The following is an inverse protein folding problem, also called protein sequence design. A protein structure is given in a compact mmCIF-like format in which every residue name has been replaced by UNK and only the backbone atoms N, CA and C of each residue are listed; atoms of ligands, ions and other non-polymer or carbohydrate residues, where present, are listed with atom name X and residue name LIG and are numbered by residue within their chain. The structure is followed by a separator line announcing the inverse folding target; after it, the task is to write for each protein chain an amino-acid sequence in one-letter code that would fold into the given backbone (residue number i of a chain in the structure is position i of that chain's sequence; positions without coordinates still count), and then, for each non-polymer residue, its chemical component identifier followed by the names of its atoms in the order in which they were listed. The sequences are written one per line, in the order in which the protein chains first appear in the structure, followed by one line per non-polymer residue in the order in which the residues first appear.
data_IF_323162275631
#
_entry.id   IF_323162275631
#
_cell.length_a   1.000
_cell.length_b   1.000
_cell.length_c   1.000
_cell.angle_alpha   90.00
_cell.angle_beta   90.00
_cell.angle_gamma   90.00
#
_symmetry.space_group_name_H-M   'P 1'
#
loop_
_entity.id
_entity.type
_entity.pdbx_description
1 polymer ?
#
# COMPACT_ATOMS: atom_id res chain seq x y z
N UNK A 1 26.70 -40.53 -42.44
CA UNK A 1 25.35 -40.36 -41.60
C UNK A 1 25.51 -40.25 -40.09
N UNK A 2 24.90 -39.54 -39.60
CA UNK A 2 24.20 -39.20 -38.24
C UNK A 2 25.10 -39.10 -37.08
N UNK A 3 25.53 -37.78 -36.60
CA UNK A 3 25.31 -37.55 -35.30
C UNK A 3 24.60 -36.63 -34.36
N UNK A 4 23.96 -37.17 -33.51
CA UNK A 4 22.37 -36.66 -33.62
C UNK A 4 23.16 -35.68 -32.07
N UNK A 5 22.50 -34.61 -32.34
CA UNK A 5 22.40 -33.59 -31.26
C UNK A 5 21.27 -32.89 -30.70
N UNK A 6 21.08 -33.46 -29.78
CA UNK A 6 20.40 -33.01 -28.76
C UNK A 6 19.91 -31.58 -28.29
N UNK A 7 19.25 -31.11 -28.73
CA UNK A 7 17.61 -30.18 -27.89
C UNK A 7 18.21 -29.36 -27.14
N UNK A 8 17.70 -28.32 -27.30
CA UNK A 8 17.12 -27.30 -26.44
C UNK A 8 17.65 -26.69 -24.95
N UNK A 9 18.63 -24.90 -25.55
CA UNK A 9 17.90 -23.92 -24.23
C UNK A 9 17.50 -22.87 -25.47
N UNK A 10 16.53 -22.09 -25.55
CA UNK A 10 15.92 -20.80 -26.00
C UNK A 10 14.96 -20.19 -25.39
N UNK A 11 15.42 -18.99 -24.92
CA UNK A 11 14.82 -17.71 -23.85
C UNK A 11 13.29 -18.10 -23.00
N UNK A 12 12.93 -17.61 -22.10
CA UNK A 12 12.01 -16.83 -21.26
C UNK A 12 10.83 -16.83 -21.57
N UNK A 13 9.91 -17.77 -21.34
CA UNK A 13 8.77 -17.80 -20.93
C UNK A 13 7.58 -16.45 -20.72
N UNK A 14 7.57 -15.49 -21.17
CA UNK A 14 6.72 -14.48 -20.84
C UNK A 14 5.46 -14.70 -20.69
N UNK A 15 4.42 -14.60 -19.51
CA UNK A 15 3.28 -15.36 -19.42
C UNK A 15 2.46 -14.51 -19.71
N UNK A 16 1.77 -15.32 -21.07
CA UNK A 16 0.68 -14.83 -21.47
C UNK A 16 -0.57 -15.82 -21.54
N UNK A 17 -1.52 -15.54 -20.41
CA UNK A 17 -2.92 -16.54 -20.71
C UNK A 17 -3.28 -16.12 -21.73
N UNK A 18 -4.18 -17.28 -22.59
CA UNK A 18 -4.79 -16.67 -23.72
C UNK A 18 -6.57 -17.29 -22.98
N UNK A 19 -7.11 -15.93 -22.77
CA UNK A 19 -8.25 -15.67 -22.69
C UNK A 19 -9.29 -16.42 -23.88
N UNK A 20 -9.78 -17.36 -23.38
CA UNK A 20 -10.80 -18.12 -24.75
C UNK A 20 -11.87 -17.22 -24.78
N UNK A 21 -11.97 -17.05 -25.68
CA UNK A 21 -12.89 -16.59 -27.12
C UNK A 21 -14.26 -17.13 -26.70
N UNK A 22 -15.64 -16.92 -26.24
CA UNK A 22 -16.70 -17.45 -26.99
C UNK A 22 -17.57 -16.56 -27.21
N UNK A 23 -18.24 -17.06 -28.45
CA UNK A 23 -18.78 -15.66 -29.67
C UNK A 23 -20.53 -15.97 -29.58
N UNK A 24 -21.36 -14.31 -29.51
CA UNK A 24 -21.94 -14.36 -29.68
C UNK A 24 -22.42 -12.65 -30.00
N UNK A 25 -22.48 -12.32 -31.31
CA UNK A 25 -22.71 -11.17 -32.36
C UNK A 25 -24.35 -10.48 -31.91
N UNK A 26 -24.58 -9.46 -32.09
CA UNK A 26 -24.75 -8.12 -32.38
C UNK A 26 -24.93 -7.73 -32.08
N UNK A 27 -25.77 -6.00 -32.25
CA UNK A 27 -25.71 -5.08 -32.97
C UNK A 27 -24.61 -3.51 -33.05
N UNK A 28 -24.07 -2.62 -33.59
CA UNK A 28 -23.51 -1.40 -33.31
C UNK A 28 -24.23 -0.18 -33.17
N UNK A 29 -23.40 0.76 -32.34
CA UNK A 29 -23.39 1.89 -32.57
C UNK A 29 -22.12 2.73 -32.07
N UNK A 30 -21.10 3.14 -33.00
CA UNK A 30 -19.97 4.13 -32.67
C UNK A 30 -20.31 5.32 -32.28
N UNK A 31 -19.71 5.49 -30.97
CA UNK A 31 -19.17 6.87 -30.64
C UNK A 31 -17.86 7.00 -29.79
N UNK A 32 -17.17 6.98 -30.28
CA UNK A 32 -15.80 7.56 -29.51
C UNK A 32 -15.66 7.67 -27.53
N UNK A 33 -14.97 6.45 -27.18
CA UNK A 33 -14.74 6.47 -25.94
C UNK A 33 -13.63 7.38 -26.06
N UNK A 34 -13.64 8.65 -25.54
CA UNK A 34 -12.68 9.42 -25.09
C UNK A 34 -11.48 8.69 -23.42
N UNK A 35 -10.48 8.52 -24.24
CA UNK A 35 -9.76 7.98 -22.76
C UNK A 35 -9.23 8.84 -21.58
N UNK A 36 -10.33 8.65 -20.27
CA UNK A 36 -9.87 8.95 -19.02
C UNK A 36 -8.70 8.63 -18.55
N UNK A 37 -7.87 9.33 -18.42
CA UNK A 37 -6.71 8.69 -18.13
C UNK A 37 -6.84 8.29 -16.50
N UNK A 38 -6.83 6.86 -16.08
CA UNK A 38 -6.71 6.18 -14.86
C UNK A 38 -5.89 7.35 -13.80
N UNK A 39 -6.67 7.97 -12.98
CA UNK A 39 -5.84 8.75 -11.64
C UNK A 39 -6.82 8.44 -10.42
N UNK A 40 -6.15 7.88 -9.87
CA UNK A 40 -6.71 7.52 -8.58
C UNK A 40 -7.23 6.40 -8.23
N UNK A 41 -6.73 4.82 -7.91
CA UNK A 41 -6.84 3.90 -7.09
C UNK A 41 -6.78 4.60 -6.19
N UNK A 42 -8.48 4.38 -5.30
CA UNK A 42 -9.09 4.67 -4.35
C UNK A 42 -8.72 3.55 -3.60
N UNK A 43 -8.01 3.01 -2.55
CA UNK A 43 -8.37 2.02 -1.50
C UNK A 43 -9.73 1.52 -1.07
N UNK A 44 -10.16 0.60 -1.80
CA UNK A 44 -11.72 0.27 -1.96
C UNK A 44 -11.80 -0.41 -0.39
N UNK A 45 -12.04 -0.03 0.31
CA UNK A 45 -12.38 -0.21 2.32
C UNK A 45 -13.40 -1.50 1.95
N UNK A 46 -13.28 -2.60 2.31
CA UNK A 46 -14.19 -3.89 2.35
C UNK A 46 -14.97 -3.34 3.26
N UNK A 47 -16.29 -2.85 3.15
CA UNK A 47 -17.54 -2.50 4.00
C UNK A 47 -17.89 -3.74 5.04
N UNK A 48 -17.28 -4.42 5.83
CA UNK A 48 -17.43 -5.61 6.74
C UNK A 48 -18.77 -4.74 7.52
N UNK A 49 -19.91 -4.13 7.47
CA UNK A 49 -21.03 -4.12 8.26
C UNK A 49 -22.39 -5.43 7.45
N UNK A 50 -21.96 -6.35 8.10
CA UNK A 50 -23.46 -6.87 8.50
C UNK A 50 -23.13 -8.28 9.86
N UNK A 51 -23.68 -7.84 10.69
CA UNK A 51 -23.92 -9.15 11.76
C UNK A 51 -23.69 -10.49 11.33
N UNK A 52 -23.11 -11.20 12.15
CA UNK A 52 -23.17 -13.05 12.80
C UNK A 52 -23.91 -13.59 11.57
N UNK A 53 -23.66 -14.13 10.55
CA UNK A 53 -23.78 -15.70 10.24
C UNK A 53 -22.51 -16.15 9.48
N UNK A 54 -22.24 -17.30 9.28
CA UNK A 54 -21.05 -18.34 8.55
C UNK A 54 -21.48 -17.72 6.88
N UNK A 55 -20.69 -16.88 6.32
CA UNK A 55 -20.04 -17.03 4.81
C UNK A 55 -19.68 -15.18 4.61
N UNK A 56 -18.38 -15.02 4.96
CA UNK A 56 -17.80 -14.41 4.72
C UNK A 56 -17.12 -15.29 3.50
N UNK A 57 -17.32 -14.38 1.79
CA UNK A 57 -16.60 -15.54 0.89
C UNK A 57 -15.25 -15.53 1.00
N UNK A 58 -14.25 -14.81 2.11
CA UNK A 58 -12.65 -14.78 1.99
C UNK A 58 -12.66 -15.25 3.01
N UNK A 59 -11.29 -16.04 3.50
CA UNK A 59 -10.98 -16.52 4.76
C UNK A 59 -10.08 -14.96 5.07
N UNK A 60 -9.83 -14.91 6.38
CA UNK A 60 -8.66 -14.00 7.01
C UNK A 60 -7.15 -13.91 6.17
N UNK A 61 -6.97 -15.15 5.82
CA UNK A 61 -5.56 -15.04 5.18
C UNK A 61 -5.85 -14.79 3.70
N UNK A 62 -6.88 -14.69 3.17
CA UNK A 62 -7.18 -14.04 1.50
C UNK A 62 -7.33 -12.56 1.93
N UNK A 63 -8.10 -11.82 2.94
CA UNK A 63 -8.19 -10.90 3.18
C UNK A 63 -6.26 -10.46 3.34
N UNK A 64 -5.80 -10.90 4.54
CA UNK A 64 -4.54 -10.47 4.39
C UNK A 64 -3.48 -10.60 3.41
N UNK A 65 -4.05 -11.80 2.23
CA UNK A 65 -2.84 -11.69 1.01
C UNK A 65 -3.43 -10.75 0.19
N UNK A 66 -4.39 -10.58 0.17
CA UNK A 66 -5.01 -9.03 -1.24
C UNK A 66 -4.36 -8.04 -0.87
N UNK A 67 -4.65 -7.36 0.93
CA UNK A 67 -3.77 -6.24 1.27
C UNK A 67 -2.75 -5.80 1.11
N UNK A 68 -1.69 -7.33 1.37
CA UNK A 68 0.07 -7.50 1.23
C UNK A 68 -0.04 -7.16 -0.31
N UNK A 69 -0.69 -8.01 -1.54
CA UNK A 69 -0.72 -7.52 -2.84
C UNK A 69 -0.78 -6.59 -3.11
N UNK A 70 -1.61 -5.55 -2.75
CA UNK A 70 -1.55 -4.10 -3.11
C UNK A 70 -0.58 -3.45 -2.71
N UNK A 71 -0.50 -3.60 -1.22
CA UNK A 71 0.91 -2.98 -0.81
C UNK A 71 2.24 -3.32 -1.30
N UNK A 72 2.37 -4.23 -1.62
CA UNK A 72 3.72 -4.55 -2.54
C UNK A 72 3.62 -4.19 -3.93
N UNK A 73 2.73 -3.95 -4.74
CA UNK A 73 2.52 -3.63 -5.62
C UNK A 73 2.81 -2.28 -6.24
N UNK A 74 2.36 -1.44 -5.25
CA UNK A 74 2.33 0.35 -5.05
C UNK A 74 3.69 0.52 -4.47
N UNK A 75 4.30 -0.33 -3.69
CA UNK A 75 5.88 -0.39 -3.02
C UNK A 75 6.69 -0.46 -4.16
N UNK A 76 6.40 -1.39 -5.07
CA UNK A 76 7.51 -1.83 -6.15
C UNK A 76 6.94 -0.56 -7.45
N UNK A 77 5.76 -0.15 -7.47
CA UNK A 77 5.77 1.28 -8.51
C UNK A 77 6.95 2.49 -7.88
N UNK A 78 6.61 2.80 -6.52
CA UNK A 78 7.95 3.40 -5.52
C UNK A 78 9.25 3.28 -5.98
N UNK A 79 9.27 2.00 -5.94
CA UNK A 79 10.97 1.90 -5.63
C UNK A 79 11.22 1.73 -7.28
N UNK A 80 10.49 1.70 -8.33
CA UNK A 80 11.00 1.76 -9.42
C UNK A 80 10.83 3.00 -10.23
N UNK A 81 10.55 4.05 -9.84
CA UNK A 81 9.91 5.44 -10.25
C UNK A 81 10.99 6.37 -9.39
N UNK A 82 11.82 5.99 -7.71
CA UNK A 82 13.05 6.57 -7.61
C UNK A 82 14.22 5.97 -7.63
N UNK A 83 14.42 4.68 -8.19
CA UNK A 83 15.62 4.02 -9.07
C UNK A 83 15.34 4.62 -10.02
N UNK A 84 14.62 4.52 -11.45
CA UNK A 84 14.91 5.81 -12.39
C UNK A 84 15.37 7.16 -12.07
N UNK A 85 14.64 7.51 -10.88
CA UNK A 85 15.35 9.05 -10.69
C UNK A 85 16.97 9.38 -9.46
N UNK A 86 16.74 8.05 -9.38
CA UNK A 86 18.63 8.09 -8.96
C UNK A 86 19.63 7.78 -10.22
N UNK A 87 19.41 6.97 -10.56
CA UNK A 87 19.85 6.63 -12.03
C UNK A 87 19.74 7.60 -12.75
N UNK A 88 19.16 8.58 -13.34
CA UNK A 88 18.74 10.17 -14.06
C UNK A 88 20.20 10.66 -13.12
N UNK A 89 20.34 11.07 -12.16
CA UNK A 89 21.05 11.74 -11.15
C UNK A 89 22.40 11.49 -11.23
N UNK A 90 22.88 10.27 -11.53
CA UNK A 90 24.16 9.53 -11.77
C UNK A 90 24.37 9.46 -10.64
N UNK A 91 23.42 8.80 -9.56
CA UNK A 91 24.08 7.94 -8.30
C UNK A 91 23.71 6.34 -8.23
N UNK A 92 25.07 6.08 -7.78
CA UNK A 92 25.15 4.73 -7.70
C UNK A 92 24.65 3.47 -7.20
N UNK A 93 23.79 2.63 -7.45
CA UNK A 93 22.88 1.75 -6.70
C UNK A 93 23.55 0.43 -6.07
N UNK A 94 23.72 0.56 -4.19
CA UNK A 94 24.23 -0.87 -4.08
C UNK A 94 23.65 -1.62 -3.43
N UNK A 95 22.05 -1.23 -2.89
CA UNK A 95 21.41 -1.33 -1.89
C UNK A 95 20.53 -0.81 -1.48
N UNK A 96 18.91 -1.73 -1.33
CA UNK A 96 17.86 -0.99 -0.71
C UNK A 96 17.76 0.31 0.39
N UNK A 97 18.70 0.23 1.26
CA UNK A 97 19.00 0.99 2.46
C UNK A 97 19.68 2.16 1.56
N UNK A 98 20.70 2.39 0.77
CA UNK A 98 21.00 3.39 -0.50
C UNK A 98 19.92 4.30 -0.72
N UNK A 99 18.41 3.62 -1.40
CA UNK A 99 17.88 4.27 -2.16
C UNK A 99 17.03 4.91 -0.97
N UNK A 100 16.37 4.60 0.17
CA UNK A 100 15.74 5.20 1.41
C UNK A 100 17.11 6.54 1.94
N UNK A 101 18.41 6.12 2.20
CA UNK A 101 19.25 7.11 2.61
C UNK A 101 19.19 8.02 1.32
N UNK A 102 19.16 7.94 -0.21
CA UNK A 102 19.36 8.81 -1.28
C UNK A 102 17.85 9.99 -0.66
N UNK A 103 16.66 8.98 -0.66
CA UNK A 103 15.80 10.24 0.01
C UNK A 103 15.77 10.96 0.87
N UNK A 104 16.34 10.41 1.89
CA UNK A 104 16.01 11.38 2.91
C UNK A 104 17.42 12.65 3.13
N UNK A 105 18.43 12.23 1.97
CA UNK A 105 19.13 13.52 2.20
C UNK A 105 18.50 14.64 1.41
N UNK A 106 17.00 14.34 1.11
CA UNK A 106 16.12 15.26 0.35
C UNK A 106 16.83 16.20 -1.33
N UNK A 107 18.47 16.09 -1.79
CA UNK A 107 18.41 16.36 -2.61
C UNK A 107 18.67 15.55 -3.81
N UNK A 108 17.44 15.69 -4.35
CA UNK A 108 17.17 15.42 -5.74
C UNK A 108 16.13 16.19 -6.47
N UNK A 109 15.97 16.29 -7.92
CA UNK A 109 15.39 17.01 -8.39
C UNK A 109 14.06 16.33 -9.05
N UNK A 110 12.83 16.31 -8.95
CA UNK A 110 11.41 15.87 -9.64
C UNK A 110 10.97 17.16 -10.84
N UNK A 111 10.52 16.31 -11.89
CA UNK A 111 10.06 17.12 -12.60
C UNK A 111 8.30 17.57 -12.13
N UNK A 112 8.02 18.16 -12.23
CA UNK A 112 6.19 19.21 -12.02
C UNK A 112 5.44 18.49 -12.32
N UNK A 113 5.19 17.54 -12.38
CA UNK A 113 4.24 16.59 -12.69
C UNK A 113 4.69 15.14 -11.53
N UNK A 114 5.68 14.80 -11.47
CA UNK A 114 5.75 14.11 -10.24
C UNK A 114 5.50 14.61 -8.97
N UNK A 115 5.79 15.78 -9.02
CA UNK A 115 5.97 16.41 -7.84
C UNK A 115 4.31 16.27 -6.99
N UNK A 116 3.46 16.97 -8.36
CA UNK A 116 1.82 17.54 -7.89
C UNK A 116 1.30 16.41 -8.10
N UNK A 117 1.81 14.85 -8.73
CA UNK A 117 1.57 13.32 -8.50
C UNK A 117 1.53 12.96 -6.61
N UNK A 118 2.98 13.09 -6.43
CA UNK A 118 3.11 12.84 -4.87
C UNK A 118 2.64 13.69 -4.00
N UNK A 119 2.41 15.13 -4.00
CA UNK A 119 1.50 15.72 -3.06
C UNK A 119 -0.21 15.61 -3.38
N UNK A 120 -0.37 15.01 -4.79
CA UNK A 120 -2.04 14.47 -4.54
C UNK A 120 -1.81 12.97 -3.96
N UNK A 121 -0.83 12.03 -3.95
CA UNK A 121 -0.77 11.08 -3.31
C UNK A 121 -0.57 10.78 -1.77
N UNK A 122 -0.34 11.82 -1.01
CA UNK A 122 0.07 12.43 0.15
C UNK A 122 -0.66 12.95 1.06
N UNK A 123 -1.88 13.65 0.34
CA UNK A 123 -3.07 14.18 0.88
C UNK A 123 -3.90 13.71 1.38
N UNK A 124 -4.81 14.25 2.08
CA UNK A 124 -5.80 13.22 3.05
C UNK A 124 -6.50 12.44 2.41
N UNK A 125 -6.67 12.11 1.55
CA UNK A 125 -7.66 11.25 0.64
C UNK A 125 -6.26 10.82 -0.30
N UNK A 126 -5.41 11.17 -0.34
CA UNK A 126 -4.50 10.72 -1.26
C UNK A 126 -4.04 9.34 -0.67
N UNK A 127 -3.83 8.05 -1.66
CA UNK A 127 -3.34 6.80 -1.11
C UNK A 127 -2.49 6.57 0.07
N UNK A 128 -1.56 7.12 -0.18
CA UNK A 128 -0.49 7.76 0.78
C UNK A 128 -0.72 8.35 2.07
N UNK A 129 -1.39 9.08 2.04
CA UNK A 129 -2.26 10.29 2.94
C UNK A 129 -2.50 9.49 4.53
N UNK A 130 -2.05 10.03 5.41
CA UNK A 130 -2.08 9.76 6.71
C UNK A 130 -3.18 8.87 7.39
N UNK A 131 -4.51 9.02 6.91
CA UNK A 131 -5.71 8.62 6.61
C UNK A 131 -6.04 7.60 6.57
N UNK A 132 -5.83 7.27 5.13
CA UNK A 132 -5.40 6.22 4.20
C UNK A 132 -4.39 4.63 4.53
N UNK A 133 -3.48 5.34 5.14
CA UNK A 133 -2.25 4.65 5.52
C UNK A 133 -2.63 4.20 6.84
N UNK A 134 -3.04 5.07 7.62
CA UNK A 134 -3.36 4.70 9.12
C UNK A 134 -4.49 3.47 9.31
N UNK A 135 -5.47 3.51 8.35
CA UNK A 135 -6.18 2.62 8.09
C UNK A 135 -5.97 0.90 7.88
N UNK A 136 -5.67 1.37 6.68
CA UNK A 136 -4.84 0.27 6.08
C UNK A 136 -3.83 -0.74 7.18
N UNK A 137 -3.29 -0.01 7.87
CA UNK A 137 -2.04 -0.47 9.30
C UNK A 137 -3.27 -1.44 9.91
N UNK A 138 -4.30 -0.41 10.51
CA UNK A 138 -5.38 -1.17 11.44
C UNK A 138 -6.19 -2.10 11.30
N UNK A 139 -6.48 -2.49 9.72
CA UNK A 139 -7.39 -3.11 9.24
C UNK A 139 -6.59 -4.59 8.79
N UNK A 140 -4.82 -3.90 8.51
CA UNK A 140 -4.36 -5.28 8.44
C UNK A 140 -4.11 -6.04 9.97
N UNK A 141 -4.00 -5.22 10.89
CA UNK A 141 -4.03 -5.70 12.36
C UNK A 141 -4.96 -6.22 12.57
N UNK A 142 -6.45 -5.93 12.24
CA UNK A 142 -7.22 -6.73 12.54
C UNK A 142 -8.04 -8.21 11.60
N UNK A 143 -7.37 -7.66 10.85
CA UNK A 143 -7.44 -9.10 9.75
C UNK A 143 -6.56 -9.96 10.06
N UNK A 144 -5.44 -9.70 10.59
CA UNK A 144 -4.29 -10.89 11.37
C UNK A 144 -4.72 -11.54 12.81
N UNK A 145 -5.46 -10.35 13.17
CA UNK A 145 -6.40 -10.76 14.57
C UNK A 145 -7.08 -11.98 14.82
N UNK A 146 -8.04 -11.41 13.47
CA UNK A 146 -9.22 -12.15 13.25
C UNK A 146 -10.37 -10.93 13.93
N UNK A 147 -9.75 -9.54 14.15
CA UNK A 147 -10.87 -8.59 15.00
C UNK A 147 -10.94 -8.98 16.53
N UNK A 148 -9.58 -10.34 17.03
CA UNK A 148 -9.53 -10.17 18.78
C UNK A 148 -8.63 -8.71 19.24
N UNK A 149 -9.67 -7.96 20.20
CA UNK A 149 -9.08 -7.07 20.94
C UNK A 149 -8.52 -7.03 21.51
N UNK A 150 -7.97 -8.18 21.69
CA UNK A 150 -7.13 -9.53 23.11
C UNK A 150 -5.91 -9.46 22.86
N UNK A 151 -5.42 -9.07 21.22
CA UNK A 151 -4.08 -9.02 20.99
C UNK A 151 -3.70 -6.98 20.53
N UNK A 152 -4.75 -6.23 20.78
CA UNK A 152 -4.21 -5.30 20.14
C UNK A 152 -3.27 -4.58 20.81
N UNK A 153 -2.94 -4.63 22.42
CA UNK A 153 -1.26 -4.69 22.78
C UNK A 153 -0.10 -5.22 22.08
N UNK A 154 -0.16 -6.71 21.58
CA UNK A 154 0.37 -7.58 20.27
C UNK A 154 1.07 -6.43 19.58
N UNK A 155 -0.08 -6.41 18.65
CA UNK A 155 -0.38 -5.33 17.61
C UNK A 155 0.61 -4.08 17.78
N UNK A 156 0.04 -3.16 19.09
CA UNK A 156 0.64 -1.96 19.19
C UNK A 156 2.57 -2.42 19.07
N UNK A 157 2.66 -3.38 19.54
CA UNK A 157 4.14 -3.47 20.33
C UNK A 157 4.66 -3.78 18.84
N UNK A 158 4.27 -4.77 17.88
CA UNK A 158 4.36 -5.02 16.66
C UNK A 158 4.33 -3.67 16.33
N UNK A 159 3.82 -2.92 15.65
CA UNK A 159 3.69 -1.79 15.02
C UNK A 159 4.96 -0.66 14.79
N UNK A 160 4.58 -0.60 16.64
CA UNK A 160 6.15 0.21 17.10
C UNK A 160 7.35 -0.03 16.96
N UNK A 161 7.93 -1.44 16.85
CA UNK A 161 9.15 -1.86 16.03
C UNK A 161 9.16 -2.03 14.92
N UNK A 162 8.18 -1.96 13.93
CA UNK A 162 8.04 -2.15 12.35
C UNK A 162 8.39 -0.33 12.19
N UNK A 163 7.73 0.70 12.94
CA UNK A 163 7.80 2.10 13.21
C UNK A 163 9.45 2.26 13.44
N UNK A 164 10.17 1.55 14.73
CA UNK A 164 11.60 1.44 14.67
C UNK A 164 12.55 0.89 13.51
N UNK A 165 12.17 -0.23 13.22
CA UNK A 165 13.33 -0.59 11.93
C UNK A 165 13.10 0.46 10.62
N UNK A 166 11.62 1.08 10.57
CA UNK A 166 12.04 2.31 9.42
C UNK A 166 12.35 2.62 9.31
N UNK A 167 12.19 3.54 10.56
CA UNK A 167 13.06 5.05 11.46
C UNK A 167 14.89 4.48 10.76
N UNK A 168 15.22 3.45 11.52
CA UNK A 168 16.80 2.74 10.79
C UNK A 168 16.95 2.99 9.37
N UNK A 169 15.81 1.87 8.83
CA UNK A 169 16.20 1.93 7.11
C UNK A 169 16.16 3.54 6.26
N UNK A 170 15.90 4.27 7.26
CA UNK A 170 15.67 5.66 6.43
C UNK A 170 16.86 6.74 6.88
N UNK A 171 17.30 6.25 8.10
CA UNK A 171 18.61 6.67 8.20
C UNK A 171 18.64 8.07 8.85
N UNK A 172 17.55 8.78 9.31
CA UNK A 172 17.51 10.00 9.88
C UNK A 172 16.33 9.86 10.17
N UNK A 173 16.21 11.50 11.09
CA UNK A 173 14.58 11.57 11.59
C UNK A 173 13.82 11.55 10.35
N UNK A 174 12.86 10.28 10.21
CA UNK A 174 11.39 10.27 9.26
C UNK A 174 10.64 11.90 8.91
N UNK A 175 10.34 11.95 7.91
CA UNK A 175 9.26 12.84 7.37
C UNK A 175 8.07 13.16 8.63
N UNK A 176 7.64 14.47 8.89
CA UNK A 176 6.73 14.67 9.30
C UNK A 176 5.24 13.68 9.35
N UNK A 177 4.84 13.93 8.00
CA UNK A 177 3.82 12.78 7.46
C UNK A 177 3.84 11.16 8.25
N UNK A 178 4.99 11.03 8.56
CA UNK A 178 5.39 9.96 9.23
C UNK A 178 5.45 9.39 10.49
N UNK A 179 5.49 10.54 11.15
CA UNK A 179 5.19 10.90 12.76
C UNK A 179 3.42 10.45 12.92
N UNK A 180 2.50 11.97 12.31
CA UNK A 180 1.40 12.13 12.05
C UNK A 180 0.47 10.63 11.88
N UNK A 181 1.20 9.99 10.90
CA UNK A 181 0.63 8.43 10.66
C UNK A 181 1.00 7.63 12.02
N UNK A 182 2.13 7.46 12.30
CA UNK A 182 2.01 6.62 13.77
C UNK A 182 1.21 7.39 14.90
N UNK A 183 1.03 8.11 14.74
CA UNK A 183 -0.36 9.05 15.80
C UNK A 183 -1.28 8.37 15.72
N UNK A 184 -1.93 8.59 14.47
CA UNK A 184 -3.26 7.97 13.76
C UNK A 184 -3.61 6.75 14.30
N UNK A 185 -2.50 5.71 14.05
CA UNK A 185 -2.66 5.05 14.24
C UNK A 185 -2.78 4.06 15.59
N UNK A 186 -1.80 4.50 16.39
CA UNK A 186 -1.85 4.36 17.48
C UNK A 186 -3.69 5.10 18.11
N UNK A 187 -4.21 5.91 18.08
CA UNK A 187 -5.21 6.41 18.11
C UNK A 187 -6.54 5.58 17.41
N UNK A 188 -6.45 4.93 16.53
CA UNK A 188 -7.40 3.99 15.73
C UNK A 188 -7.10 2.68 16.44
N UNK A 189 -5.78 2.20 16.95
CA UNK A 189 -5.80 0.93 18.14
C UNK A 189 -6.18 1.14 19.36
N UNK A 190 -6.24 2.56 20.11
CA UNK A 190 -7.09 2.76 21.36
C UNK A 190 -8.41 2.75 21.03
N UNK A 191 -8.89 3.61 19.91
CA UNK A 191 -10.33 3.24 19.71
C UNK A 191 -10.98 1.84 19.47
N UNK A 192 -10.13 0.87 18.90
CA UNK A 192 -10.36 0.10 18.47
C UNK A 192 -10.46 -1.01 19.84
N UNK A 193 -9.52 -0.72 21.11
CA UNK A 193 -9.42 -1.12 22.37
C UNK A 193 -10.88 -1.09 23.23
N UNK A 194 -11.56 -0.09 22.66
CA UNK A 194 -12.67 1.07 23.40
C UNK A 194 -11.97 1.33 24.49
N UNK A 195 -10.64 1.81 24.50
CA UNK A 195 -9.89 2.93 25.20
C UNK A 195 -9.98 4.11 24.21
N UNK A 196 -11.79 4.59 24.29
CA UNK A 196 -11.86 5.93 24.19
C UNK A 196 -11.34 6.72 25.41
N UNK A 197 -10.55 7.61 25.76
CA UNK A 197 -10.74 8.30 26.55
C UNK A 197 -11.66 9.72 26.42
N UNK A 198 -12.53 8.76 26.97
CA UNK A 198 -13.77 9.97 27.18
C UNK A 198 -13.03 11.23 27.79
N UNK A 199 -12.99 12.41 26.82
CA UNK A 199 -12.85 13.89 27.37
C UNK A 199 -13.59 14.02 28.34
N UNK A 200 -13.10 14.42 29.54
CA UNK A 200 -14.57 14.97 30.25
C UNK A 200 -15.17 16.14 29.94
N UNK A 201 -16.50 15.76 29.42
CA UNK A 201 -17.41 16.75 29.45
C UNK A 201 -17.36 17.60 30.91
N UNK A 202 -16.76 19.22 30.47
CA UNK A 202 -17.29 19.46 31.42
C UNK A 202 -18.49 19.99 31.59
N UNK A 203 -18.91 19.45 32.70
CA UNK A 203 -20.12 20.14 33.59
C UNK A 203 -20.00 21.41 33.93
N UNK A 204 -20.09 22.07 33.03
CA UNK A 204 -20.57 23.26 33.63
C UNK A 204 -21.72 23.86 33.90
N UNK A 205 -22.19 23.50 35.85
CA UNK A 205 -23.37 24.10 35.70
C UNK A 205 -22.82 25.56 36.55
N UNK A 206 -22.88 26.73 36.15
CA UNK A 206 -23.38 27.53 37.14
C UNK A 206 -24.13 28.79 36.61
#
# INVERSE_FOLDING_TARGET
MSVNSVNSVNSTAAYTTPVQQNSTKAAGNTETSKQTTDKGVVYEKGNASKTSSKNSIYSKDDIVARMKKDTEARTAQLRSLVEKMMTTQGSKIGQADDMWKFLAKGNFTVSADVRAQAQADIADDGYWGVEQTSDRIVEFAKALTGGDASKMEEMKAAFEKGFKAATGAWGSKLPDISNRTYDAVMKKFDDWAGKTTETPETTEIA
#
